data_IF_883569606751
#
_entry.id   IF_883569606751
#
_cell.length_a   1.000
_cell.length_b   1.000
_cell.length_c   1.000
_cell.angle_alpha   90.00
_cell.angle_beta   90.00
_cell.angle_gamma   90.00
#
_symmetry.space_group_name_H-M   'P 1'
#
loop_
_entity.id
_entity.type
_entity.pdbx_description
1 polymer ?
#
# COMPACT_ATOMS: atom_id res chain seq x y z
N UNK A 1 -12.49 -18.97 21.68
CA UNK A 1 -13.67 -19.97 21.64
C UNK A 1 -14.34 -19.28 22.29
N UNK A 2 -15.36 -18.61 22.43
CA UNK A 2 -16.52 -18.28 23.36
C UNK A 2 -17.82 -18.74 23.10
N UNK A 3 -18.15 -19.83 23.51
CA UNK A 3 -19.22 -20.73 23.28
C UNK A 3 -20.52 -20.25 24.55
N UNK A 4 -21.79 -19.22 24.13
CA UNK A 4 -22.59 -19.13 24.67
C UNK A 4 -23.47 -20.17 24.84
N UNK A 5 -24.02 -20.55 26.10
CA UNK A 5 -25.61 -21.38 26.48
C UNK A 5 -26.41 -20.20 27.22
N UNK A 6 -27.48 -20.36 26.58
CA UNK A 6 -28.49 -19.44 27.60
C UNK A 6 -29.64 -20.97 27.26
N UNK A 7 -29.66 -20.22 28.73
CA UNK A 7 -31.32 -21.20 29.65
C UNK A 7 -32.38 -20.27 29.19
N UNK A 8 -33.24 -20.55 28.46
CA UNK A 8 -34.41 -19.86 28.56
C UNK A 8 -35.74 -20.56 29.61
N UNK A 9 -35.80 -20.40 30.65
CA UNK A 9 -37.73 -20.60 31.15
C UNK A 9 -38.69 -20.11 30.95
N UNK A 10 -39.93 -21.04 30.10
CA UNK A 10 -41.18 -20.10 29.74
C UNK A 10 -41.45 -19.80 30.95
N UNK A 11 -42.18 -18.91 31.00
CA UNK A 11 -43.85 -18.14 31.47
C UNK A 11 -43.58 -17.00 31.62
N UNK A 12 -44.29 -16.10 30.84
CA UNK A 12 -45.42 -15.10 30.93
C UNK A 12 -44.87 -13.68 31.75
N UNK A 13 -44.83 -12.50 30.93
CA UNK A 13 -45.71 -11.27 31.55
C UNK A 13 -45.14 -10.31 31.55
N UNK A 14 -44.87 -9.56 30.93
CA UNK A 14 -45.28 -7.84 30.48
C UNK A 14 -43.55 -6.83 31.18
N UNK A 15 -42.89 -6.52 30.54
CA UNK A 15 -41.95 -5.43 31.12
C UNK A 15 -41.88 -4.83 29.43
N UNK A 16 -42.16 -3.48 29.80
CA UNK A 16 -41.74 -2.37 28.19
C UNK A 16 -40.64 -2.03 28.83
N UNK A 17 -39.84 -2.52 28.31
CA UNK A 17 -38.21 -2.53 28.33
C UNK A 17 -38.18 -1.73 27.32
N UNK A 18 -37.99 0.00 27.48
CA UNK A 18 -37.10 0.63 26.80
C UNK A 18 -35.55 0.15 26.63
N UNK A 19 -35.65 -0.48 25.70
CA UNK A 19 -34.00 -0.94 25.02
C UNK A 19 -33.27 -0.07 24.83
N UNK A 20 -32.77 0.36 25.75
CA UNK A 20 -31.57 1.88 25.35
C UNK A 20 -30.72 1.51 24.27
N UNK A 21 -30.77 1.05 23.19
CA UNK A 21 -30.11 0.86 21.97
C UNK A 21 -28.62 2.20 22.45
N UNK A 22 -28.10 1.73 23.19
CA UNK A 22 -26.89 2.39 23.37
C UNK A 22 -26.17 1.74 21.93
N UNK A 23 -25.90 2.57 20.99
CA UNK A 23 -25.46 2.76 19.38
C UNK A 23 -24.03 2.99 20.15
N UNK A 24 -23.11 2.04 20.24
CA UNK A 24 -22.02 2.03 20.16
C UNK A 24 -21.47 2.06 18.78
N UNK A 25 -21.28 3.25 18.77
CA UNK A 25 -20.97 3.96 17.10
C UNK A 25 -19.34 3.36 16.93
N UNK A 26 -19.21 2.32 16.59
CA UNK A 26 -17.78 2.21 16.50
C UNK A 26 -17.12 3.22 15.83
N UNK A 27 -16.46 4.52 16.41
CA UNK A 27 -15.86 5.49 15.52
C UNK A 27 -14.75 4.47 15.02
N UNK A 28 -14.87 4.12 13.76
CA UNK A 28 -13.78 3.77 12.93
C UNK A 28 -13.03 4.88 12.64
N UNK A 29 -11.71 5.73 13.02
CA UNK A 29 -11.17 6.63 13.35
C UNK A 29 -10.26 6.44 11.57
N UNK A 30 -11.12 6.92 10.95
CA UNK A 30 -10.31 7.75 9.45
C UNK A 30 -9.33 8.65 9.82
N UNK A 31 -8.50 8.22 9.19
CA UNK A 31 -7.36 9.47 9.29
C UNK A 31 -8.07 10.89 8.81
N UNK A 32 -7.06 11.75 9.38
CA UNK A 32 -7.75 13.24 8.70
C UNK A 32 -7.18 13.34 7.52
N UNK A 33 -7.64 13.85 6.49
CA UNK A 33 -7.02 14.50 5.71
C UNK A 33 -5.73 15.19 5.56
N UNK A 34 -4.53 15.19 4.44
CA UNK A 34 -3.37 15.75 4.85
C UNK A 34 -3.33 17.37 4.79
N UNK A 35 -2.71 18.03 5.30
CA UNK A 35 -2.87 19.41 5.22
C UNK A 35 -1.92 19.93 3.97
N UNK A 36 -2.64 20.25 3.07
CA UNK A 36 -1.66 20.95 1.93
C UNK A 36 -0.20 21.43 2.37
N UNK A 37 1.07 21.02 1.95
CA UNK A 37 2.25 21.57 2.43
C UNK A 37 2.99 20.99 4.20
N UNK A 38 2.58 20.04 4.49
CA UNK A 38 3.11 18.98 5.27
C UNK A 38 3.77 17.67 4.28
N UNK A 39 4.85 17.68 5.00
CA UNK A 39 5.38 16.38 5.28
C UNK A 39 3.91 15.03 5.57
N UNK A 40 4.32 13.91 4.55
CA UNK A 40 4.13 12.66 4.47
C UNK A 40 5.37 11.36 5.21
N UNK A 41 5.47 10.72 5.86
CA UNK A 41 6.66 10.03 6.12
C UNK A 41 5.90 8.40 5.91
N UNK A 42 6.86 7.30 5.56
CA UNK A 42 6.85 6.32 5.69
C UNK A 42 7.39 5.93 7.06
N UNK A 43 6.67 5.34 7.98
CA UNK A 43 7.50 4.54 9.35
C UNK A 43 7.11 3.12 9.33
N UNK A 44 7.94 2.40 9.22
CA UNK A 44 8.43 1.16 9.70
C UNK A 44 8.03 1.03 11.06
N UNK A 45 7.70 -0.30 11.74
CA UNK A 45 7.47 -0.06 13.36
C UNK A 45 6.62 1.17 14.46
N UNK A 46 6.56 0.82 15.42
CA UNK A 46 5.53 1.48 16.58
C UNK A 46 6.93 2.46 17.08
N UNK A 47 7.86 2.69 16.69
CA UNK A 47 8.88 3.61 17.63
C UNK A 47 8.89 2.82 19.11
N UNK A 48 8.69 1.44 19.41
CA UNK A 48 9.01 0.54 20.47
C UNK A 48 8.81 -1.09 20.04
N UNK A 49 8.49 -1.39 18.72
CA UNK A 49 9.24 -2.65 18.29
C UNK A 49 10.59 -3.20 17.50
N UNK A 50 11.15 -3.80 17.73
CA UNK A 50 12.44 -4.06 17.20
C UNK A 50 12.00 -4.17 15.62
N UNK A 51 12.91 -3.54 14.76
CA UNK A 51 12.94 -3.70 13.02
C UNK A 51 13.33 -5.11 12.85
N UNK A 52 12.39 -5.94 12.37
CA UNK A 52 13.00 -7.38 11.89
C UNK A 52 12.19 -7.58 10.66
N UNK A 53 12.90 -8.51 9.87
CA UNK A 53 12.77 -9.04 8.44
C UNK A 53 11.55 -9.75 8.51
N UNK A 54 10.83 -10.00 9.76
CA UNK A 54 9.30 -10.78 10.08
C UNK A 54 8.44 -10.03 9.79
N UNK A 55 8.23 -8.48 9.49
CA UNK A 55 7.45 -7.72 9.51
C UNK A 55 7.39 -6.94 10.60
N UNK A 56 7.01 -5.61 10.53
CA UNK A 56 7.04 -4.40 11.42
C UNK A 56 5.29 -3.76 10.63
N UNK A 57 4.73 -2.86 11.33
CA UNK A 57 4.35 -2.15 11.42
C UNK A 57 3.91 -0.64 10.65
N UNK A 58 3.24 -0.71 9.68
CA UNK A 58 3.48 0.71 8.98
C UNK A 58 2.69 1.90 9.23
N UNK A 59 3.53 2.93 9.32
CA UNK A 59 2.41 4.25 9.83
C UNK A 59 2.92 5.46 8.39
N UNK A 60 1.97 5.67 8.37
CA UNK A 60 2.03 7.11 7.11
C UNK A 60 1.70 8.29 8.44
N UNK A 61 3.00 8.90 9.09
CA UNK A 61 2.82 10.40 9.37
C UNK A 61 3.32 11.50 9.00
N UNK A 62 2.36 12.55 9.35
CA UNK A 62 2.59 13.83 8.88
C UNK A 62 3.02 14.49 9.65
N UNK A 63 3.76 15.71 9.44
CA UNK A 63 4.36 16.61 10.00
C UNK A 63 4.05 17.84 9.32
N UNK A 64 4.48 18.50 10.09
CA UNK A 64 4.68 19.95 9.33
C UNK A 64 6.08 19.97 8.73
N UNK A 65 6.01 21.29 7.66
CA UNK A 65 7.63 21.40 7.61
C UNK A 65 8.41 21.91 8.11
N UNK A 66 8.32 22.41 9.35
CA UNK A 66 8.69 22.82 10.57
C UNK A 66 9.40 21.66 11.38
N UNK A 67 8.77 20.22 10.93
CA UNK A 67 8.86 18.96 11.74
C UNK A 67 8.04 18.96 13.19
N UNK A 68 7.03 19.99 13.04
CA UNK A 68 5.75 19.47 14.07
C UNK A 68 4.93 18.20 13.86
N UNK A 69 4.47 17.04 14.41
CA UNK A 69 3.96 16.48 14.47
C UNK A 69 2.37 16.66 13.93
N UNK A 70 1.90 16.06 13.24
CA UNK A 70 0.18 16.07 13.06
C UNK A 70 -0.62 15.25 13.41
N UNK A 71 -0.37 14.22 12.70
CA UNK A 71 -0.98 12.77 12.96
C UNK A 71 -0.15 11.43 12.61
N UNK A 72 -0.57 10.34 12.92
CA UNK A 72 0.07 9.25 12.52
C UNK A 72 -1.16 7.81 12.20
N UNK A 73 -0.70 7.54 11.12
CA UNK A 73 -2.38 6.73 10.08
C UNK A 73 -1.55 5.48 10.21
N UNK A 74 -2.64 4.65 10.88
CA UNK A 74 -1.86 3.20 11.24
C UNK A 74 -2.17 2.49 9.97
N UNK A 75 -1.73 1.86 9.16
CA UNK A 75 -2.68 0.68 8.17
C UNK A 75 -2.38 -0.66 8.89
N UNK A 76 -3.67 -1.39 8.41
CA UNK A 76 -4.11 -2.63 9.17
C UNK A 76 -2.69 -3.91 9.21
N UNK A 77 -2.24 -3.93 10.41
CA UNK A 77 -1.64 -4.65 10.69
C UNK A 77 -1.94 -6.48 11.36
N UNK A 78 -3.27 -6.16 11.30
CA UNK A 78 -4.07 -7.35 12.02
C UNK A 78 -4.85 -7.33 11.60
N UNK A 79 -6.44 -8.36 11.91
CA UNK A 79 -7.91 -8.55 11.31
C UNK A 79 -7.50 -9.31 10.08
N UNK A 80 -8.50 -9.28 9.66
CA UNK A 80 -9.48 -10.42 8.48
C UNK A 80 -9.29 -9.72 7.04
N UNK A 81 -9.06 -8.65 6.58
CA UNK A 81 -8.84 -7.72 5.51
C UNK A 81 -6.88 -8.05 5.32
N UNK A 82 -7.21 -7.23 4.18
CA UNK A 82 -6.12 -7.08 3.47
C UNK A 82 -5.01 -6.06 4.44
N UNK A 83 -3.93 -6.54 4.73
CA UNK A 83 -2.67 -6.13 5.60
C UNK A 83 -1.92 -4.87 4.80
N UNK A 84 -1.34 -4.58 5.39
CA UNK A 84 0.04 -3.67 5.24
C UNK A 84 1.01 -3.48 5.96
N UNK A 85 2.27 -4.96 5.91
CA UNK A 85 2.91 -5.06 6.96
C UNK A 85 4.43 -4.37 6.19
N UNK A 86 5.84 -4.09 6.88
CA UNK A 86 6.99 -4.12 5.90
C UNK A 86 8.07 -4.82 6.90
N UNK A 87 9.08 -5.20 6.03
CA UNK A 87 10.23 -5.86 6.78
C UNK A 87 10.91 -4.78 7.09
N UNK A 88 10.66 -4.44 8.64
CA UNK A 88 11.64 -3.07 8.95
C UNK A 88 13.16 -3.25 8.58
N UNK A 89 13.80 -4.55 8.81
CA UNK A 89 15.31 -3.72 8.33
C UNK A 89 15.48 -3.86 6.71
N UNK A 90 14.36 -3.63 5.72
CA UNK A 90 14.85 -4.06 4.38
C UNK A 90 15.29 -2.21 4.05
N UNK A 91 16.56 -2.32 3.38
CA UNK A 91 17.29 -1.17 2.62
C UNK A 91 16.28 -0.77 1.14
N UNK A 92 15.08 -1.41 1.21
CA UNK A 92 14.72 -1.33 -0.26
C UNK A 92 13.28 -0.96 -0.59
N UNK A 93 12.65 -1.45 1.00
CA UNK A 93 11.36 -1.12 1.27
C UNK A 93 10.93 0.71 1.41
N UNK A 94 9.46 1.01 1.44
CA UNK A 94 8.95 2.00 1.93
C UNK A 94 8.84 2.94 1.07
N UNK A 95 9.31 2.98 -0.21
CA UNK A 95 9.22 3.91 -1.67
C UNK A 95 7.93 4.49 -1.62
N UNK A 96 7.67 6.04 -1.72
CA UNK A 96 6.39 6.68 -1.82
C UNK A 96 6.49 7.66 -2.47
N UNK A 97 5.58 7.23 -3.65
CA UNK A 97 5.50 8.59 -4.49
C UNK A 97 3.79 9.33 -4.30
N UNK A 98 3.93 10.79 -5.27
CA UNK A 98 2.80 11.11 -4.78
C UNK A 98 2.06 11.32 -6.37
N UNK A 99 0.60 11.60 -6.09
CA UNK A 99 0.04 11.46 -7.76
C UNK A 99 0.61 12.90 -8.25
N UNK A 100 0.76 13.37 -9.44
CA UNK A 100 0.50 14.88 -10.06
C UNK A 100 0.06 15.77 -9.41
N UNK A 101 -1.09 15.51 -9.19
CA UNK A 101 -2.68 16.42 -8.53
C UNK A 101 -2.38 16.39 -6.98
N UNK A 102 -1.64 15.66 -6.37
CA UNK A 102 -1.25 15.48 -5.05
C UNK A 102 -2.07 15.16 -4.39
N UNK A 103 -3.43 14.86 -4.73
CA UNK A 103 -4.57 13.37 -4.04
C UNK A 103 -4.46 12.49 -3.16
N UNK A 104 -2.96 11.17 -4.13
CA UNK A 104 -2.62 10.41 -3.90
C UNK A 104 -1.23 10.08 -3.42
N UNK A 105 -1.04 9.08 -2.08
CA UNK A 105 0.25 8.41 -2.01
C UNK A 105 -0.10 6.82 -2.27
N UNK A 106 1.19 7.04 -2.91
CA UNK A 106 0.92 5.48 -3.00
C UNK A 106 2.64 4.70 -2.87
N UNK A 107 2.17 3.46 -2.01
CA UNK A 107 3.21 2.67 -0.83
C UNK A 107 3.26 1.48 -1.72
N UNK A 108 4.06 0.43 -0.68
CA UNK A 108 3.99 -1.04 -0.80
C UNK A 108 4.19 -1.93 0.44
N UNK A 109 3.65 -3.00 0.44
CA UNK A 109 4.06 -3.64 1.55
C UNK A 109 3.76 -5.35 1.42
N UNK A 110 3.45 -5.62 2.56
CA UNK A 110 2.90 -7.73 2.79
C UNK A 110 1.55 -7.51 3.37
N UNK A 111 0.65 -8.27 2.85
CA UNK A 111 -0.64 -8.92 3.21
C UNK A 111 0.29 -10.02 4.13
N UNK A 112 0.52 -9.87 5.55
CA UNK A 112 0.47 -10.90 6.23
C UNK A 112 0.87 -10.81 7.85
N UNK A 113 0.85 -11.61 8.80
CA UNK A 113 0.80 -11.98 10.04
C UNK A 113 2.31 -11.27 10.79
N UNK A 114 2.52 -10.63 11.88
CA UNK A 114 3.45 -10.33 12.79
C UNK A 114 3.72 -11.13 14.20
N UNK A 115 4.63 -11.46 14.24
CA UNK A 115 5.91 -11.52 13.09
C UNK A 115 5.01 -13.19 12.21
N UNK A 116 5.60 -13.02 11.06
CA UNK A 116 5.73 -13.91 9.77
C UNK A 116 6.60 -15.09 10.48
N UNK A 117 6.74 -16.19 9.87
CA UNK A 117 7.27 -17.88 10.10
C UNK A 117 8.73 -17.17 9.63
N UNK A 118 9.05 -17.05 8.75
CA UNK A 118 10.47 -16.57 8.25
C UNK A 118 10.19 -14.90 7.71
N UNK A 119 11.72 -14.72 7.12
CA UNK A 119 11.86 -13.47 6.82
C UNK A 119 10.80 -13.27 5.15
N UNK A 120 9.92 -11.90 5.38
CA UNK A 120 9.02 -11.43 4.65
C UNK A 120 9.20 -11.38 3.21
N UNK A 121 10.47 -11.13 2.78
CA UNK A 121 10.90 -10.70 1.72
C UNK A 121 11.36 -11.75 0.82
N UNK A 122 11.73 -12.79 1.46
CA UNK A 122 12.45 -14.41 0.73
C UNK A 122 11.17 -15.63 0.62
N UNK A 123 9.44 -14.61 0.80
CA UNK A 123 8.62 -15.64 0.62
C UNK A 123 7.64 -15.56 -0.25
N UNK A 124 6.89 -16.81 -1.44
CA UNK A 124 6.66 -16.94 -2.35
C UNK A 124 5.19 -15.64 -2.14
N UNK A 125 4.99 -14.84 -2.95
CA UNK A 125 3.88 -14.27 -3.09
C UNK A 125 2.24 -14.70 -3.39
N UNK A 126 2.25 -15.99 -3.18
CA UNK A 126 0.87 -16.72 -3.50
C UNK A 126 0.55 -16.98 -1.80
N UNK A 127 1.98 -17.10 -1.01
CA UNK A 127 1.62 -17.31 0.58
C UNK A 127 1.67 -16.06 1.54
N UNK A 128 2.04 -15.18 0.98
CA UNK A 128 2.84 -13.91 1.68
C UNK A 128 2.47 -13.19 0.38
N UNK A 129 0.90 -12.30 0.13
CA UNK A 129 1.02 -11.16 -0.51
C UNK A 129 1.55 -10.31 -0.67
N UNK A 130 1.93 -9.73 -2.11
CA UNK A 130 2.92 -8.29 -1.85
C UNK A 130 1.55 -7.52 -1.95
N UNK A 131 1.34 -5.99 -2.00
CA UNK A 131 0.40 -5.29 -1.58
C UNK A 131 0.54 -3.91 -2.13
N UNK A 132 -0.03 -3.53 -2.80
CA UNK A 132 0.24 -1.51 -3.60
C UNK A 132 -0.69 -0.67 -2.35
N UNK A 133 -0.54 0.18 -1.59
CA UNK A 133 -1.82 0.84 -0.93
C UNK A 133 -1.40 2.42 -1.78
N UNK A 134 -2.97 2.74 -1.36
CA UNK A 134 -2.99 4.00 -1.95
C UNK A 134 -3.68 4.72 -1.33
N UNK A 135 -3.33 5.84 -0.55
CA UNK A 135 -3.60 6.80 0.23
C UNK A 135 -4.25 7.97 -0.19
N UNK A 136 -5.63 8.65 -0.14
CA UNK A 136 -6.10 9.58 -0.61
C UNK A 136 -6.24 11.16 0.50
N UNK A 137 -5.17 12.41 0.10
CA UNK A 137 -4.79 13.09 0.63
C UNK A 137 -5.65 13.91 1.42
N UNK A 138 -6.92 14.07 0.54
CA UNK A 138 -8.21 14.98 0.63
C UNK A 138 -9.45 14.50 1.49
N UNK A 139 -9.36 13.10 1.76
CA UNK A 139 -10.71 12.52 2.03
C UNK A 139 -9.97 11.51 3.81
N UNK A 140 -8.81 11.23 3.67
CA UNK A 140 -7.92 10.33 4.55
C UNK A 140 -8.20 8.69 4.48
N UNK A 141 -8.92 8.47 3.14
CA UNK A 141 -9.02 7.06 3.38
C UNK A 141 -7.94 6.58 2.41
N UNK A 142 -7.62 5.05 2.51
CA UNK A 142 -7.06 3.95 1.88
C UNK A 142 -7.63 3.53 1.09
N UNK A 143 -6.54 2.70 0.07
CA UNK A 143 -7.39 1.48 -0.73
C UNK A 143 -5.82 0.16 -0.31
N UNK A 144 -6.04 -0.73 -0.37
CA UNK A 144 -5.03 -1.90 -0.20
C UNK A 144 -5.24 -3.08 -1.15
N UNK A 145 -4.76 -2.93 -2.29
CA UNK A 145 -4.79 -4.02 -3.31
C UNK A 145 -3.53 -4.99 -3.36
N UNK A 146 -4.15 -6.60 -3.59
CA UNK A 146 -3.01 -7.11 -3.45
C UNK A 146 -2.87 -7.62 -4.68
N UNK A 147 -1.24 -7.70 -5.35
CA UNK A 147 -0.41 -7.50 -6.37
C UNK A 147 -0.54 -9.24 -7.04
N UNK A 148 -1.09 -9.91 -6.55
CA UNK A 148 -1.17 -11.62 -7.39
C UNK A 148 0.42 -11.51 -6.89
N UNK A 149 0.64 -12.76 -8.19
CA UNK A 149 1.92 -13.65 -7.97
C UNK A 149 3.32 -13.00 -8.31
N UNK A 150 2.82 -11.42 -8.39
CA UNK A 150 4.20 -10.42 -8.25
C UNK A 150 5.18 -10.08 -7.42
N UNK A 151 6.34 -9.98 -7.82
CA UNK A 151 7.16 -9.60 -6.88
C UNK A 151 7.60 -11.19 -6.02
N UNK A 152 7.12 -12.00 -5.86
CA UNK A 152 7.42 -13.70 -5.57
C UNK A 152 8.98 -13.26 -5.27
N UNK A 153 9.43 -14.02 -3.84
CA UNK A 153 10.88 -14.35 -3.46
C UNK A 153 11.52 -12.67 -3.44
N UNK A 154 10.67 -11.77 -3.07
CA UNK A 154 11.31 -10.44 -3.43
C UNK A 154 10.43 -9.19 -2.71
N UNK A 155 10.99 -8.29 -2.72
CA UNK A 155 10.36 -7.58 -2.06
C UNK A 155 9.48 -6.51 -2.83
N UNK A 156 8.47 -6.24 -2.80
CA UNK A 156 7.66 -4.63 -3.35
C UNK A 156 8.16 -3.59 -2.73
N UNK A 157 8.59 -2.96 -3.34
CA UNK A 157 9.50 -1.22 -3.40
C UNK A 157 8.25 0.08 -3.16
N UNK A 158 7.72 -0.17 -4.57
CA UNK A 158 6.61 1.40 -3.95
C UNK A 158 5.57 0.50 -5.09
N UNK A 159 4.52 1.79 -5.52
CA UNK A 159 3.40 1.82 -5.91
C UNK A 159 2.98 3.28 -6.65
N UNK A 160 2.19 3.55 -7.27
CA UNK A 160 1.99 5.02 -7.71
C UNK A 160 0.49 5.25 -8.77
N UNK A 161 -0.45 5.70 -8.89
CA UNK A 161 -1.59 6.72 -9.19
C UNK A 161 -1.78 7.59 -10.04
N UNK A 162 -2.81 8.12 -10.79
CA UNK A 162 -3.17 9.12 -11.22
C UNK A 162 -4.27 9.64 -11.24
N UNK A 163 -5.41 8.56 -10.29
CA UNK A 163 -6.62 8.19 -10.69
C UNK A 163 -6.93 7.77 -8.82
N UNK A 164 -6.15 7.26 -8.44
CA UNK A 164 -6.98 6.19 -7.27
C UNK A 164 -7.54 4.96 -7.72
N UNK A 165 -7.93 4.61 -9.33
CA UNK A 165 -8.07 3.18 -9.33
C UNK A 165 -6.58 2.42 -9.84
N UNK A 166 -6.03 3.08 -10.90
CA UNK A 166 -4.92 2.48 -11.96
C UNK A 166 -3.45 2.60 -11.03
N UNK A 167 -2.78 1.19 -10.79
CA UNK A 167 -1.97 0.96 -9.81
C UNK A 167 -0.55 1.00 -10.66
N UNK A 168 0.46 1.57 -10.48
CA UNK A 168 1.89 0.61 -11.17
C UNK A 168 2.74 0.64 -10.09
N UNK A 169 3.05 -0.71 -9.78
CA UNK A 169 4.12 -0.89 -8.62
C UNK A 169 5.05 -1.64 -9.13
N UNK A 170 5.88 -1.77 -8.07
CA UNK A 170 7.74 -2.34 -8.84
C UNK A 170 8.65 -2.99 -7.44
N UNK A 171 9.03 -3.44 -7.44
CA UNK A 171 10.05 -4.51 -6.69
C UNK A 171 11.10 -4.83 -7.06
N UNK A 172 12.04 -5.53 -6.13
CA UNK A 172 13.39 -6.08 -6.16
C UNK A 172 13.26 -7.15 -8.02
N UNK A 173 12.52 -7.53 -8.16
CA UNK A 173 11.91 -8.11 -9.66
C UNK A 173 11.18 -7.53 -10.65
N UNK A 174 10.37 -8.63 -11.65
CA UNK A 174 9.84 -8.29 -11.98
C UNK A 174 8.75 -7.09 -12.75
N UNK A 175 9.88 -5.94 -12.82
CA UNK A 175 10.25 -4.75 -13.64
C UNK A 175 8.88 -4.02 -12.92
N UNK A 176 8.37 -3.27 -13.80
CA UNK A 176 6.68 -2.28 -13.89
C UNK A 176 5.77 -3.26 -13.88
N UNK A 177 4.29 -3.56 -13.02
CA UNK A 177 3.51 -4.11 -13.01
C UNK A 177 2.46 -3.13 -12.87
N UNK A 178 1.32 -3.00 -13.91
CA UNK A 178 0.12 -2.36 -14.00
C UNK A 178 -1.37 -3.08 -13.50
N UNK A 179 -2.04 -2.83 -12.14
CA UNK A 179 -3.11 -3.43 -12.07
C UNK A 179 -4.20 -2.22 -11.60
N UNK A 180 -5.62 -2.49 -11.16
CA UNK A 180 -6.51 -1.75 -10.78
C UNK A 180 -7.19 -1.92 -9.48
N UNK A 181 -7.35 -0.98 -8.56
CA UNK A 181 -8.38 -1.07 -7.56
C UNK A 181 -9.15 -2.09 -7.33
N UNK A 182 -9.91 -1.77 -8.03
CA UNK A 182 -11.26 -2.49 -8.93
C UNK A 182 -11.65 -3.77 -9.03
N UNK A 183 -10.13 -4.41 -9.09
CA UNK A 183 -9.74 -5.47 -9.44
C UNK A 183 -10.63 -6.08 -10.95
N UNK A 184 -10.72 -5.13 -11.95
CA UNK A 184 -11.15 -5.24 -13.31
C UNK A 184 -9.87 -5.40 -14.04
N UNK A 185 -9.32 -5.10 -13.68
CA UNK A 185 -7.64 -5.50 -14.02
C UNK A 185 -6.55 -6.07 -12.94
N UNK A 186 -6.54 -7.82 -13.29
CA UNK A 186 -5.57 -8.32 -12.30
C UNK A 186 -4.00 -7.48 -13.22
N UNK A 187 -2.95 -7.61 -11.94
CA UNK A 187 -2.02 -7.16 -11.97
C UNK A 187 -1.38 -7.47 -13.30
N UNK A 188 -1.09 -7.20 -14.22
CA UNK A 188 0.35 -7.09 -15.34
C UNK A 188 1.40 -7.16 -15.64
N UNK A 189 2.16 -7.62 -16.09
CA UNK A 189 3.82 -6.84 -16.42
C UNK A 189 3.29 -5.72 -17.90
N UNK A 190 3.99 -4.32 -17.22
CA UNK A 190 3.92 -3.58 -18.12
C UNK A 190 4.90 -3.76 -19.39
N UNK A 191 4.96 -3.25 -20.95
CA UNK A 191 5.55 -3.51 -22.02
C UNK A 191 6.20 -4.12 -22.53
N UNK A 192 5.82 -5.45 -22.83
CA UNK A 192 6.31 -6.58 -23.58
C UNK A 192 6.48 -6.26 -25.17
N UNK A 193 6.04 -5.08 -25.74
CA UNK A 193 6.15 -4.62 -27.03
C UNK A 193 7.27 -3.81 -27.48
N UNK A 194 8.28 -4.21 -27.46
CA UNK A 194 9.76 -3.89 -27.83
C UNK A 194 10.45 -2.46 -28.80
N UNK A 195 9.67 -1.63 -28.22
CA UNK A 195 10.25 0.07 -28.80
C UNK A 195 10.13 1.21 -27.61
N UNK A 196 10.42 0.76 -26.52
CA UNK A 196 10.41 1.68 -25.49
C UNK A 196 11.58 1.32 -24.38
N UNK A 197 12.06 1.72 -23.74
CA UNK A 197 13.47 1.06 -22.88
C UNK A 197 12.96 0.43 -22.25
N UNK A 198 14.22 -0.95 -22.34
CA UNK A 198 13.69 -2.00 -21.49
C UNK A 198 13.28 -1.76 -20.16
N UNK A 199 12.22 -2.03 -19.97
CA UNK A 199 11.96 -2.25 -18.29
C UNK A 199 12.53 -3.11 -17.14
N UNK A 200 14.22 -2.63 -16.54
CA UNK A 200 14.66 -3.28 -15.91
C UNK A 200 14.06 -3.80 -15.01
N UNK A 201 14.81 -5.00 -14.05
CA UNK A 201 14.55 -5.76 -12.95
C UNK A 201 15.21 -4.88 -11.95
N UNK A 202 15.08 -4.78 -10.66
CA UNK A 202 15.68 -4.63 -9.63
C UNK A 202 15.51 -3.04 -9.00
N UNK A 203 14.15 -2.85 -9.51
CA UNK A 203 13.67 -1.25 -9.59
C UNK A 203 13.52 -0.21 -7.99
N UNK A 204 14.13 0.52 -7.99
CA UNK A 204 13.72 1.29 -6.36
C UNK A 204 12.99 2.19 -6.13
N UNK A 205 12.47 2.92 -6.86
CA UNK A 205 11.43 4.02 -6.74
C UNK A 205 10.39 4.39 -7.97
N UNK A 206 9.33 4.62 -8.26
CA UNK A 206 8.53 5.21 -9.24
C UNK A 206 8.21 6.41 -8.56
N UNK A 207 7.72 7.30 -9.50
CA UNK A 207 7.29 8.74 -9.44
C UNK A 207 6.65 9.07 -10.71
N UNK A 208 5.28 9.81 -10.26
CA UNK A 208 4.67 10.24 -12.06
C UNK A 208 4.64 11.99 -12.00
N UNK A 209 5.27 12.30 -12.68
CA UNK A 209 5.47 13.75 -13.14
C UNK A 209 4.87 14.36 -14.52
N UNK A 210 4.11 15.25 -14.28
CA UNK A 210 3.29 15.54 -15.38
C UNK A 210 2.58 14.19 -15.32
N UNK A 211 2.41 13.78 -17.08
CA UNK A 211 1.83 12.56 -17.70
C UNK A 211 2.70 11.42 -17.96
N UNK A 212 4.06 11.55 -17.41
CA UNK A 212 5.13 10.67 -17.35
C UNK A 212 5.45 9.81 -16.25
N UNK A 213 5.37 8.37 -16.37
CA UNK A 213 6.35 7.40 -15.20
C UNK A 213 7.73 7.33 -15.35
N UNK A 214 8.08 7.91 -14.31
CA UNK A 214 9.63 7.56 -13.81
C UNK A 214 9.90 6.67 -13.17
N UNK A 215 10.97 5.63 -12.94
CA UNK A 215 11.47 4.46 -12.08
C UNK A 215 12.97 4.84 -12.28
N UNK A 216 13.69 4.10 -11.23
CA UNK A 216 14.91 3.91 -10.41
C UNK A 216 15.59 2.72 -10.76
N UNK A 217 16.67 2.17 -10.80
CA UNK A 217 17.23 0.93 -11.02
C UNK A 217 18.21 0.80 -9.42
N UNK A 218 18.32 -0.34 -8.66
CA UNK A 218 19.05 -0.58 -7.59
C UNK A 218 20.41 -1.02 -8.86
N UNK A 219 20.46 -1.75 -9.64
CA UNK A 219 21.99 -1.63 -10.27
C UNK A 219 21.56 -1.83 -11.55
N UNK A 220 22.45 -1.69 -12.69
CA UNK A 220 22.78 -1.98 -14.06
C UNK A 220 22.55 -1.21 -15.43
N UNK A 221 22.93 -1.29 -16.64
CA UNK A 221 23.14 -0.36 -17.53
C UNK A 221 22.12 0.83 -18.05
N UNK A 222 20.85 0.46 -17.40
CA UNK A 222 19.82 1.17 -17.90
C UNK A 222 20.12 2.43 -16.47
N UNK A 223 19.59 4.11 -17.39
CA UNK A 223 19.82 4.93 -16.33
C UNK A 223 19.05 4.78 -15.01
N UNK A 224 19.95 5.09 -13.81
CA UNK A 224 19.22 5.27 -12.82
C UNK A 224 18.05 6.23 -12.21
N UNK A 225 17.76 7.39 -13.56
CA UNK A 225 16.40 7.35 -13.91
C UNK A 225 15.86 7.44 -14.83
N UNK A 226 14.91 6.32 -15.01
CA UNK A 226 13.95 6.32 -16.69
C UNK A 226 12.80 6.95 -16.99
N UNK A 227 12.57 7.93 -17.74
CA UNK A 227 10.88 7.85 -18.41
C UNK A 227 10.54 6.55 -19.17
N UNK A 228 9.57 6.50 -18.40
CA UNK A 228 8.83 4.52 -19.51
C UNK A 228 7.52 5.82 -20.37
N UNK A 229 8.04 6.05 -21.64
CA UNK A 229 7.42 6.41 -22.41
C UNK A 229 6.52 6.31 -22.92
N UNK A 230 5.09 6.29 -22.78
CA UNK A 230 4.05 5.59 -22.68
C UNK A 230 3.34 5.12 -22.19
N UNK A 231 2.49 6.24 -21.93
CA UNK A 231 0.94 6.58 -20.45
C UNK A 231 0.43 5.22 -20.46
N UNK A 232 0.61 4.25 -19.23
CA UNK A 232 -0.13 3.30 -19.18
C UNK A 232 -1.71 3.71 -19.61
N UNK A 233 -1.79 4.48 -19.85
CA UNK A 233 -3.22 5.48 -20.17
C UNK A 233 -2.75 5.81 -21.79
N UNK A 234 -3.65 5.01 -22.78
CA UNK A 234 -4.15 4.89 -24.58
C UNK A 234 -3.02 5.56 -24.97
N UNK A 235 -3.02 4.77 -25.98
CA UNK A 235 -2.10 4.95 -27.23
C UNK A 235 -1.83 6.68 -27.48
N UNK A 236 -0.72 6.63 -27.08
CA UNK A 236 0.23 7.84 -28.09
C UNK A 236 1.63 8.33 -28.08
N UNK A 237 2.04 7.73 -28.89
CA UNK A 237 3.68 7.77 -29.41
C UNK A 237 4.06 9.22 -29.44
N UNK A 238 5.42 8.99 -28.40
CA UNK A 238 6.58 10.26 -27.92
C UNK A 238 6.45 10.64 -29.52
N UNK A 239 6.24 11.93 -29.60
CA UNK A 239 6.68 12.57 -31.05
C UNK A 239 7.75 13.52 -30.08
N UNK A 240 9.35 13.07 -30.92
CA UNK A 240 10.52 13.62 -30.83
C UNK A 240 10.07 15.67 -30.69
#
# INVERSE_FOLDING_TARGET
>A
MVRHTVLVRPDFAAAIAAALFVSCSISLSEAAPITPGNLVIYRAGSGTNTLANTGNDVFLDEYTTAGSFVQSIAMPATGTGTKLITAGNANAEGAMSISPDGTWIGFSGYNSTIPAATSITATNSVAVPRVAGLFNTTTGSYSLTVTGTWFSASSPRGAVTTDGNKIWAIGGNSGVVYGTVDSLSPFVASGTTATTAAIGTNLRVLGMYGNELYQSTGSGTLPTVGQLAGNPLVNGLPTA
#
